data_IF_238946247341
#
_entry.id   IF_238946247341
#
_cell.length_a   1.000
_cell.length_b   1.000
_cell.length_c   1.000
_cell.angle_alpha   90.00
_cell.angle_beta   90.00
_cell.angle_gamma   90.00
#
_symmetry.space_group_name_H-M   'P 1'
#
loop_
_entity.id
_entity.type
_entity.pdbx_description
1 polymer ?
#
# COMPACT_ATOMS: atom_id res chain seq x y z
N UNK A 1 16.05 28.63 60.15
CA UNK A 1 14.63 29.12 59.24
C UNK A 1 14.16 28.09 58.36
N UNK A 2 13.31 27.15 58.66
CA UNK A 2 13.83 26.13 57.75
C UNK A 2 13.18 26.17 56.33
N UNK A 3 14.04 25.67 55.11
CA UNK A 3 13.20 25.70 53.66
C UNK A 3 11.64 25.03 54.19
N UNK A 4 10.97 24.45 54.62
CA UNK A 4 10.54 23.75 55.22
C UNK A 4 8.90 24.20 55.82
N UNK A 5 9.69 25.52 56.69
CA UNK A 5 8.87 26.75 56.96
C UNK A 5 8.20 27.45 56.28
N UNK A 6 9.63 27.55 54.89
CA UNK A 6 9.07 28.57 53.67
C UNK A 6 7.97 27.95 52.86
N UNK A 7 8.03 26.49 52.55
CA UNK A 7 7.14 25.60 51.51
C UNK A 7 6.05 25.60 52.58
N UNK A 8 5.77 25.63 53.34
CA UNK A 8 4.23 25.32 54.29
C UNK A 8 3.81 26.81 54.22
N UNK A 9 4.69 28.09 54.21
CA UNK A 9 3.73 29.49 53.91
C UNK A 9 3.29 29.34 52.60
N UNK A 10 3.44 28.98 51.49
CA UNK A 10 3.27 29.39 50.07
C UNK A 10 1.18 28.58 50.04
N UNK A 11 0.68 29.30 50.20
CA UNK A 11 -0.73 28.94 49.68
C UNK A 11 -1.34 29.00 48.33
N UNK A 12 -1.39 27.32 47.56
CA UNK A 12 -1.16 27.49 46.63
C UNK A 12 -2.27 27.93 45.92
N UNK A 13 -2.30 28.81 45.35
CA UNK A 13 -3.65 29.47 44.31
C UNK A 13 -4.40 28.87 43.48
N UNK A 14 -5.87 28.01 43.53
CA UNK A 14 -6.56 27.47 43.09
C UNK A 14 -7.57 28.22 42.20
N UNK A 15 -6.73 29.47 42.40
CA UNK A 15 -8.25 30.60 41.03
C UNK A 15 -8.09 30.20 39.95
N UNK A 16 -9.43 30.10 39.58
CA UNK A 16 -10.05 29.63 38.32
C UNK A 16 -8.80 30.11 36.90
N UNK A 17 -8.49 31.41 37.33
CA UNK A 17 -7.65 32.05 36.26
C UNK A 17 -6.04 31.42 36.14
N UNK A 18 -5.95 31.07 37.59
CA UNK A 18 -4.84 29.84 37.10
C UNK A 18 -4.59 29.19 36.77
N UNK A 19 -5.80 28.05 37.30
CA UNK A 19 -6.19 26.95 36.53
C UNK A 19 -6.41 26.61 35.24
N UNK A 20 -7.40 27.56 34.47
CA UNK A 20 -7.38 27.37 33.05
C UNK A 20 -5.92 28.09 32.60
N UNK A 21 -5.17 28.97 32.96
CA UNK A 21 -4.07 29.55 32.24
C UNK A 21 -3.05 27.92 32.26
N UNK A 22 -2.84 27.65 33.07
CA UNK A 22 -2.04 25.78 33.37
C UNK A 22 -2.73 25.01 32.52
N UNK A 23 -3.81 24.58 31.82
CA UNK A 23 -4.54 24.21 31.41
C UNK A 23 -4.38 24.52 29.91
N UNK A 24 -4.31 25.50 29.60
CA UNK A 24 -4.41 26.13 28.10
C UNK A 24 -3.03 26.03 27.74
N UNK A 25 -1.95 26.22 28.50
CA UNK A 25 -0.55 26.22 28.09
C UNK A 25 -0.03 24.80 27.98
N UNK A 26 -0.79 24.18 28.68
CA UNK A 26 -0.49 22.49 28.72
C UNK A 26 -0.89 21.72 27.53
N UNK A 27 -2.24 21.52 27.28
CA UNK A 27 -2.76 21.86 26.05
C UNK A 27 -2.03 22.48 24.62
N UNK A 28 -1.47 23.91 24.87
CA UNK A 28 -0.54 24.41 23.77
C UNK A 28 0.77 23.47 23.62
N UNK A 29 1.22 23.31 25.11
CA UNK A 29 3.32 22.96 25.03
C UNK A 29 2.49 21.31 24.24
N UNK A 30 1.77 20.41 24.62
CA UNK A 30 1.51 19.28 24.16
C UNK A 30 1.35 19.36 22.60
N UNK A 31 0.38 20.07 21.63
CA UNK A 31 0.30 20.61 20.53
C UNK A 31 1.50 20.58 20.02
N UNK A 32 1.94 21.73 20.63
CA UNK A 32 3.76 22.23 19.91
C UNK A 32 4.44 21.62 19.99
N UNK A 33 4.66 20.50 20.66
CA UNK A 33 5.81 19.31 20.93
C UNK A 33 5.14 18.29 19.79
N UNK A 34 4.21 17.96 19.69
CA UNK A 34 4.09 17.25 18.23
C UNK A 34 4.72 17.96 16.98
N UNK A 35 3.60 18.94 16.69
CA UNK A 35 4.10 19.61 15.52
C UNK A 35 5.72 19.89 15.38
N UNK A 36 6.49 20.05 16.17
CA UNK A 36 7.95 20.44 16.54
C UNK A 36 8.82 18.85 15.95
N UNK A 37 7.62 17.87 16.59
CA UNK A 37 8.67 15.92 16.14
C UNK A 37 8.02 16.41 14.16
N UNK A 38 7.16 16.53 14.12
CA UNK A 38 6.39 16.23 12.45
C UNK A 38 7.41 17.01 12.09
N UNK A 39 7.63 18.23 12.10
CA UNK A 39 8.23 19.09 11.45
C UNK A 39 10.19 19.07 11.00
N UNK A 40 10.51 17.98 12.09
CA UNK A 40 12.04 17.39 11.79
C UNK A 40 11.84 15.84 11.55
N UNK A 41 10.71 15.50 11.43
CA UNK A 41 10.86 14.19 10.44
C UNK A 41 10.29 14.44 8.67
N UNK A 42 9.97 15.88 8.83
CA UNK A 42 9.32 16.38 7.32
C UNK A 42 10.27 16.91 7.09
N UNK A 43 11.03 17.72 7.58
CA UNK A 43 12.43 17.88 7.12
C UNK A 43 13.43 16.49 6.77
N UNK A 44 13.48 15.65 7.46
CA UNK A 44 13.81 14.24 7.10
C UNK A 44 13.45 13.87 6.10
N UNK A 45 12.33 13.46 5.90
CA UNK A 45 11.47 12.82 5.03
C UNK A 45 11.65 13.72 3.69
N UNK A 46 11.35 15.23 3.74
CA UNK A 46 11.92 15.90 2.22
C UNK A 46 13.31 15.92 1.54
N UNK A 47 14.52 14.95 2.62
CA UNK A 47 15.91 15.04 2.05
C UNK A 47 15.72 13.98 1.60
N UNK A 48 15.56 12.92 2.48
CA UNK A 48 15.02 11.25 2.28
C UNK A 48 14.29 11.63 0.66
N UNK A 49 12.92 11.68 0.56
CA UNK A 49 12.56 11.94 -0.97
C UNK A 49 12.99 12.33 -2.17
N UNK A 50 13.98 13.61 -1.67
CA UNK A 50 14.93 14.06 -2.87
C UNK A 50 15.35 12.92 -3.02
N UNK A 51 16.18 12.14 -2.90
CA UNK A 51 17.19 11.02 -2.95
C UNK A 51 16.80 9.85 -3.30
N UNK A 52 14.95 9.44 -2.92
CA UNK A 52 14.63 8.87 -3.50
C UNK A 52 13.98 8.65 -5.39
N UNK A 53 13.60 9.92 -5.55
CA UNK A 53 12.78 10.48 -6.93
C UNK A 53 13.94 10.31 -7.61
N UNK A 54 15.54 11.00 -7.54
CA UNK A 54 16.77 10.51 -8.05
C UNK A 54 16.77 9.28 -8.83
N UNK A 55 17.22 8.61 -7.50
CA UNK A 55 16.94 6.67 -7.48
C UNK A 55 16.13 6.34 -8.70
N UNK A 56 14.85 6.61 -8.55
CA UNK A 56 13.56 6.46 -9.14
C UNK A 56 13.92 6.81 -10.68
N UNK A 57 14.37 7.96 -10.84
CA UNK A 57 14.46 8.57 -12.79
C UNK A 57 15.77 7.86 -13.11
N UNK A 58 16.77 7.50 -12.33
CA UNK A 58 17.59 6.79 -13.21
C UNK A 58 17.57 5.14 -13.37
N UNK A 59 16.34 4.54 -12.37
CA UNK A 59 16.04 3.23 -12.89
C UNK A 59 14.85 3.82 -13.97
N UNK A 60 14.46 4.19 -14.11
CA UNK A 60 13.56 4.61 -15.35
C UNK A 60 14.37 4.54 -16.82
N UNK A 61 15.38 5.58 -16.67
CA UNK A 61 16.14 5.06 -17.75
C UNK A 61 16.68 4.26 -17.90
N UNK A 62 17.81 3.96 -17.50
CA UNK A 62 18.44 2.18 -17.46
C UNK A 62 17.25 1.47 -18.00
N UNK A 63 16.03 1.16 -17.46
CA UNK A 63 15.12 0.26 -18.10
C UNK A 63 14.20 0.86 -19.74
N UNK A 64 14.58 2.20 -20.23
CA UNK A 64 14.32 2.81 -21.67
C UNK A 64 15.24 1.91 -22.60
N UNK A 65 16.75 1.93 -21.51
CA UNK A 65 17.66 1.46 -22.63
C UNK A 65 17.48 0.08 -23.14
N UNK A 66 17.63 -0.76 -22.18
CA UNK A 66 17.31 -2.37 -21.91
C UNK A 66 16.11 -2.48 -23.34
N UNK A 67 14.90 -1.76 -23.09
CA UNK A 67 13.87 -1.99 -24.35
C UNK A 67 14.71 -1.54 -25.45
N UNK A 68 15.49 -0.58 -26.04
CA UNK A 68 15.87 -0.12 -27.39
C UNK A 68 16.81 -1.06 -27.98
N UNK A 69 17.46 -1.51 -26.97
CA UNK A 69 18.63 -2.91 -27.47
C UNK A 69 17.90 -3.54 -28.28
N UNK A 70 16.79 -4.40 -27.70
CA UNK A 70 15.82 -5.59 -27.89
C UNK A 70 15.45 -5.68 -29.19
N UNK A 71 15.14 -4.54 -30.09
CA UNK A 71 14.23 -3.95 -31.30
C UNK A 71 15.09 -4.38 -32.56
N UNK A 72 16.29 -4.51 -32.61
CA UNK A 72 16.89 -4.28 -33.57
C UNK A 72 17.12 -5.79 -34.26
N UNK A 73 16.34 -6.63 -34.60
CA UNK A 73 16.28 -7.99 -35.35
C UNK A 73 15.15 -8.14 -36.20
N UNK A 74 14.51 -8.02 -37.11
CA UNK A 74 13.59 -8.12 -37.75
C UNK A 74 13.84 -9.78 -38.69
N UNK A 75 13.15 -10.38 -38.51
CA UNK A 75 13.26 -11.75 -39.30
C UNK A 75 11.99 -12.12 -40.11
N UNK A 76 11.39 -12.64 -41.25
CA UNK A 76 10.86 -12.09 -42.47
C UNK A 76 9.10 -12.80 -41.79
N UNK A 77 7.87 -12.16 -42.83
CA UNK A 77 6.70 -12.48 -43.00
C UNK A 77 6.45 -13.62 -43.95
N UNK A 78 5.73 -14.55 -43.42
CA UNK A 78 5.54 -15.71 -44.55
C UNK A 78 3.79 -15.44 -44.56
N UNK A 79 3.07 -15.68 -45.28
CA UNK A 79 1.89 -15.61 -45.53
C UNK A 79 1.04 -16.60 -46.00
N UNK A 80 0.15 -17.45 -44.89
CA UNK A 80 -0.86 -18.06 -45.84
C UNK A 80 -1.76 -18.28 -44.48
N UNK A 81 -3.38 -19.02 -44.83
CA UNK A 81 -4.29 -18.36 -44.41
C UNK A 81 -5.25 -18.77 -43.42
N UNK A 82 -6.50 -18.09 -43.36
CA UNK A 82 -7.02 -18.12 -41.97
C UNK A 82 -7.46 -19.69 -41.66
N UNK A 83 -7.62 -19.86 -39.86
CA UNK A 83 -8.63 -20.17 -38.75
C UNK A 83 -7.69 -20.86 -38.40
N UNK A 84 -8.35 -20.65 -36.78
CA UNK A 84 -7.63 -21.09 -35.77
C UNK A 84 -6.95 -20.01 -34.64
N UNK A 85 -7.61 -19.26 -34.41
CA UNK A 85 -6.89 -18.29 -32.87
C UNK A 85 -6.47 -20.24 -31.74
N UNK A 86 -5.24 -20.29 -32.37
CA UNK A 86 -4.05 -20.62 -31.64
C UNK A 86 -4.05 -19.99 -30.31
N UNK A 87 -4.66 -19.13 -29.49
CA UNK A 87 -4.33 -18.41 -28.36
C UNK A 87 -3.71 -19.04 -27.67
N UNK A 88 -2.10 -19.01 -27.92
CA UNK A 88 -1.03 -18.93 -26.95
C UNK A 88 -1.61 -19.83 -25.90
N UNK A 89 -0.90 -21.42 -26.44
CA UNK A 89 -0.54 -22.46 -25.36
C UNK A 89 -1.55 -23.60 -24.55
N UNK A 90 -3.10 -22.87 -24.66
CA UNK A 90 -4.40 -23.60 -24.17
C UNK A 90 -4.96 -24.85 -24.95
N UNK A 91 -5.20 -25.98 -24.34
CA UNK A 91 -5.41 -26.69 -25.28
C UNK A 91 -6.81 -26.70 -25.55
N UNK A 92 -7.50 -27.00 -26.74
CA UNK A 92 -8.76 -26.88 -26.75
C UNK A 92 -9.90 -27.80 -26.19
N UNK A 93 -9.55 -29.07 -25.95
CA UNK A 93 -10.08 -29.39 -24.58
C UNK A 93 -10.29 -29.09 -22.88
N UNK A 94 -9.50 -28.32 -22.81
CA UNK A 94 -9.46 -27.47 -21.63
C UNK A 94 -10.51 -26.39 -21.83
N UNK A 95 -10.90 -25.81 -22.38
CA UNK A 95 -11.56 -24.95 -23.62
C UNK A 95 -12.90 -25.34 -23.48
N UNK A 96 -12.85 -26.44 -23.87
CA UNK A 96 -14.44 -27.68 -23.45
C UNK A 96 -14.57 -27.80 -22.42
N UNK A 97 -13.72 -28.68 -21.76
CA UNK A 97 -14.41 -28.93 -20.52
C UNK A 97 -14.53 -27.50 -19.70
N UNK A 98 -14.07 -26.47 -19.72
CA UNK A 98 -14.43 -25.46 -18.98
C UNK A 98 -15.82 -25.03 -19.56
N UNK A 99 -16.33 -24.49 -20.53
CA UNK A 99 -17.49 -24.70 -21.07
C UNK A 99 -18.45 -25.49 -20.85
N UNK A 100 -18.10 -26.59 -20.75
CA UNK A 100 -19.15 -27.61 -20.16
C UNK A 100 -19.44 -27.94 -19.19
N UNK A 101 -18.91 -27.26 -18.11
CA UNK A 101 -18.87 -26.97 -16.81
C UNK A 101 -19.35 -26.11 -16.19
N UNK A 102 -19.59 -24.94 -17.08
CA UNK A 102 -20.18 -23.57 -17.05
C UNK A 102 -21.38 -23.52 -17.57
N UNK A 103 -21.40 -24.48 -18.35
CA UNK A 103 -22.85 -24.91 -19.11
C UNK A 103 -23.87 -25.48 -18.27
N UNK A 104 -23.32 -26.68 -17.67
CA UNK A 104 -23.74 -27.35 -16.10
C UNK A 104 -24.27 -26.28 -15.18
N UNK A 105 -23.40 -25.31 -14.75
CA UNK A 105 -23.85 -24.41 -13.69
C UNK A 105 -24.94 -23.10 -14.18
N UNK A 106 -24.48 -22.50 -15.17
CA UNK A 106 -25.84 -21.30 -15.09
C UNK A 106 -26.33 -21.47 -16.11
N UNK A 107 -26.58 -22.94 -16.82
CA UNK A 107 -27.75 -22.92 -17.84
C UNK A 107 -27.09 -22.57 -18.94
N UNK A 108 -28.50 -22.86 -20.05
CA UNK A 108 -28.43 -22.26 -21.80
C UNK A 108 -28.69 -20.83 -21.77
N UNK A 109 -27.00 -20.12 -22.09
CA UNK A 109 -27.07 -19.31 -22.39
C UNK A 109 -26.07 -18.27 -22.08
N UNK A 110 -25.24 -19.01 -21.02
CA UNK A 110 -24.23 -18.62 -20.54
C UNK A 110 -22.82 -18.19 -21.44
N UNK A 111 -22.16 -17.26 -21.49
CA UNK A 111 -21.11 -16.55 -22.55
C UNK A 111 -19.95 -15.94 -21.81
N UNK A 112 -19.12 -17.10 -21.86
CA UNK A 112 -17.39 -15.94 -21.19
C UNK A 112 -17.20 -14.97 -21.76
N UNK A 113 -17.40 -13.59 -20.69
CA UNK A 113 -16.33 -12.58 -21.51
C UNK A 113 -14.91 -12.19 -21.31
N UNK A 114 -14.06 -13.16 -19.84
CA UNK A 114 -13.41 -12.96 -19.89
C UNK A 114 -12.23 -14.02 -18.95
N UNK A 115 -11.43 -14.78 -18.86
CA UNK A 115 -10.96 -15.66 -18.43
C UNK A 115 -9.55 -14.45 -17.42
N UNK A 116 -9.54 -14.52 -16.37
CA UNK A 116 -8.90 -14.11 -15.44
C UNK A 116 -8.04 -15.03 -14.68
N UNK A 117 -6.65 -15.43 -14.62
CA UNK A 117 -5.72 -16.27 -13.93
C UNK A 117 -6.14 -15.30 -12.46
N UNK A 118 -6.86 -16.49 -11.61
CA UNK A 118 -6.73 -16.21 -9.95
C UNK A 118 -5.16 -16.19 -9.93
N UNK A 119 -4.71 -15.37 -9.71
CA UNK A 119 -3.32 -14.22 -8.82
C UNK A 119 -3.49 -14.98 -7.45
N UNK A 120 -3.16 -15.74 -7.22
CA UNK A 120 -3.02 -16.59 -5.92
C UNK A 120 -2.33 -15.02 -5.18
N UNK A 121 -2.80 -14.92 -4.50
CA UNK A 121 -2.64 -13.56 -3.21
C UNK A 121 -1.50 -13.90 -2.71
N UNK A 122 -0.39 -13.30 -3.46
CA UNK A 122 0.81 -13.47 -2.51
C UNK A 122 0.69 -12.68 -1.43
N UNK A 123 1.49 -13.29 -0.19
CA UNK A 123 0.90 -13.06 1.20
C UNK A 123 1.32 -11.58 1.27
N UNK A 124 1.96 -11.02 0.36
CA UNK A 124 2.50 -9.82 0.36
C UNK A 124 1.33 -8.66 -0.36
N UNK A 125 0.65 -8.93 -0.70
CA UNK A 125 -1.02 -8.65 -1.53
C UNK A 125 -2.29 -8.73 -0.77
N UNK A 126 -1.79 -8.77 0.66
CA UNK A 126 -3.14 -7.59 1.49
C UNK A 126 -2.96 -6.27 1.82
N UNK A 127 -3.13 -5.55 0.76
CA UNK A 127 -2.83 -3.83 0.46
C UNK A 127 -3.04 -3.40 2.10
N UNK A 128 -3.38 -4.01 3.05
CA UNK A 128 -2.79 -3.59 4.54
C UNK A 128 -2.74 -4.20 5.47
N UNK A 129 -1.08 -4.52 6.17
CA UNK A 129 -0.19 -5.38 7.41
C UNK A 129 -1.56 -5.17 8.29
N UNK A 130 -2.27 -4.09 8.80
CA UNK A 130 -2.94 -4.67 10.18
C UNK A 130 -4.75 -5.05 9.52
N UNK A 131 -5.19 -5.42 8.06
CA UNK A 131 -6.27 -6.15 8.10
C UNK A 131 -5.95 -7.56 7.84
N UNK A 132 -4.59 -7.94 7.63
CA UNK A 132 -3.84 -8.92 7.59
C UNK A 132 -4.13 -9.93 9.38
N UNK A 133 -3.37 -8.92 9.83
CA UNK A 133 -3.67 -9.14 11.60
C UNK A 133 -4.67 -9.51 11.82
N UNK A 134 -5.81 -8.70 12.22
CA UNK A 134 -6.96 -8.62 12.09
C UNK A 134 -7.44 -9.77 12.22
N UNK A 135 -7.74 -10.18 11.03
CA UNK A 135 -8.07 -12.14 9.83
C UNK A 135 -7.27 -12.67 11.22
N UNK A 136 -5.99 -13.08 11.15
CA UNK A 136 -5.21 -13.85 11.87
C UNK A 136 -6.00 -13.90 13.33
N UNK A 137 -5.98 -12.85 13.64
CA UNK A 137 -6.31 -12.98 15.04
C UNK A 137 -8.07 -13.30 15.73
N UNK A 138 -8.66 -13.53 14.26
CA UNK A 138 -9.66 -13.47 14.31
C UNK A 138 -10.52 -14.64 14.06
N UNK A 139 -9.24 -15.36 13.29
CA UNK A 139 -9.65 -17.06 13.19
C UNK A 139 -8.59 -17.75 13.44
N UNK A 140 -7.62 -17.75 14.67
CA UNK A 140 -6.74 -18.17 15.62
C UNK A 140 -8.18 -19.84 16.15
N UNK A 141 -7.72 -20.60 15.32
CA UNK A 141 -8.48 -21.35 16.82
C UNK A 141 -7.88 -21.45 17.95
N UNK A 142 -9.26 -22.08 18.88
CA UNK A 142 -8.95 -21.64 19.99
C UNK A 142 -8.31 -23.09 21.20
#
# INVERSE_FOLDING_TARGET
MDILTLATSVVPDRSAGFTVTVIVAGLGIVLATLAVLILVFKVFGNIVSKSQNKAKEKAKKEQLEKMQNAAANPAPVSKKPASQLEQSGISGEVIAAISAAIYATEGEGAVIRCVTPIKKQSPVSVRNPWANAAIIENTRPF
#
